data_IF_039061839534
#
_entry.id   IF_039061839534
#
_cell.length_a   1.000
_cell.length_b   1.000
_cell.length_c   1.000
_cell.angle_alpha   90.00
_cell.angle_beta   90.00
_cell.angle_gamma   90.00
#
_symmetry.space_group_name_H-M   'P 1'
#
loop_
_entity.id
_entity.type
_entity.pdbx_description
1 polymer ?
#
# COMPACT_ATOMS: atom_id res chain seq x y z
N UNK A 1 1.90 14.80 -21.84
CA UNK A 1 0.91 15.24 -23.19
C UNK A 1 -0.06 14.34 -23.12
N UNK A 2 -1.02 14.07 -22.49
CA UNK A 2 -2.13 13.24 -22.49
C UNK A 2 -3.44 14.10 -22.28
N UNK A 3 -3.08 15.15 -21.66
CA UNK A 3 -4.35 16.31 -21.19
C UNK A 3 -4.89 17.42 -21.95
N UNK A 4 -5.04 16.93 -23.01
CA UNK A 4 -5.44 18.05 -24.15
C UNK A 4 -5.19 17.72 -25.68
N UNK A 5 -5.62 17.97 -26.50
CA UNK A 5 -5.86 17.98 -27.90
C UNK A 5 -6.10 19.06 -28.51
N UNK A 6 -6.05 19.13 -29.78
CA UNK A 6 -5.91 19.80 -30.81
C UNK A 6 -6.01 19.62 -32.03
N UNK A 7 -6.04 20.28 -32.98
CA UNK A 7 -6.58 19.64 -34.78
C UNK A 7 -4.64 19.89 -35.63
N UNK A 8 -4.52 18.61 -36.37
CA UNK A 8 -3.02 18.44 -37.13
C UNK A 8 -2.33 19.89 -37.74
N UNK A 9 -3.54 20.83 -37.91
CA UNK A 9 -2.94 22.11 -39.06
C UNK A 9 -2.47 22.79 -37.80
N UNK A 10 -2.58 23.12 -36.26
CA UNK A 10 -2.50 23.89 -35.06
C UNK A 10 -0.81 22.81 -34.36
N UNK A 11 -0.52 21.72 -34.69
CA UNK A 11 0.53 20.73 -34.39
C UNK A 11 1.83 21.86 -34.12
N UNK A 12 2.39 21.92 -35.21
CA UNK A 12 3.88 22.38 -35.32
C UNK A 12 3.61 24.28 -34.40
N UNK A 13 2.46 24.89 -34.76
CA UNK A 13 2.38 26.41 -33.87
C UNK A 13 2.39 25.82 -32.19
N UNK A 14 1.58 24.87 -31.62
CA UNK A 14 1.34 24.59 -30.51
C UNK A 14 2.65 23.94 -29.77
N UNK A 15 3.21 23.04 -30.80
CA UNK A 15 4.29 22.43 -30.25
C UNK A 15 5.78 23.35 -29.62
N UNK A 16 6.41 24.18 -30.69
CA UNK A 16 7.05 25.45 -30.82
C UNK A 16 7.02 26.02 -29.60
N UNK A 17 5.78 27.07 -29.59
CA UNK A 17 4.88 27.81 -28.61
C UNK A 17 5.25 27.07 -27.19
N UNK A 18 4.91 25.84 -27.03
CA UNK A 18 5.01 25.17 -25.46
C UNK A 18 6.74 24.47 -25.30
N UNK A 19 6.95 24.34 -26.34
CA UNK A 19 7.90 23.51 -26.46
C UNK A 19 8.63 22.59 -25.38
N UNK A 20 9.57 22.46 -24.74
CA UNK A 20 9.59 22.13 -23.27
C UNK A 20 8.64 21.86 -22.44
N UNK A 21 7.45 23.02 -22.47
CA UNK A 21 6.37 23.04 -21.28
C UNK A 21 5.50 22.23 -21.48
N UNK A 22 5.32 21.14 -23.00
CA UNK A 22 4.92 20.14 -22.97
C UNK A 22 4.29 19.49 -22.01
N UNK A 23 6.09 18.98 -21.65
CA UNK A 23 6.16 17.98 -20.33
C UNK A 23 6.25 18.14 -18.96
N UNK A 24 5.28 19.43 -18.71
CA UNK A 24 5.21 20.22 -17.58
C UNK A 24 4.04 18.83 -16.93
N UNK A 25 4.81 18.50 -15.99
CA UNK A 25 3.50 17.85 -14.98
C UNK A 25 2.50 18.63 -14.00
N UNK A 26 1.15 18.27 -14.33
CA UNK A 26 -0.35 18.88 -13.55
C UNK A 26 0.37 17.91 -12.49
N UNK A 27 0.33 18.66 -11.11
CA UNK A 27 -0.15 17.86 -9.99
C UNK A 27 -1.18 19.14 -9.40
N UNK A 28 -1.69 18.23 -8.01
CA UNK A 28 -2.59 19.26 -7.71
C UNK A 28 -2.46 20.36 -6.35
N UNK A 29 -1.07 19.66 -5.78
CA UNK A 29 -1.07 20.47 -4.35
C UNK A 29 0.91 20.71 -5.40
N UNK A 30 1.59 21.93 -4.14
CA UNK A 30 2.99 22.36 -3.97
C UNK A 30 3.54 21.13 -3.52
N UNK A 31 2.72 20.23 -2.78
CA UNK A 31 3.47 19.79 -1.82
C UNK A 31 3.94 18.35 -2.42
N UNK A 32 2.83 17.81 -3.32
CA UNK A 32 3.37 16.94 -4.29
C UNK A 32 4.45 17.18 -5.31
N UNK A 33 4.78 18.63 -5.08
CA UNK A 33 6.10 18.77 -6.41
C UNK A 33 7.19 18.58 -5.89
N UNK A 34 7.20 19.11 -4.54
CA UNK A 34 7.98 19.27 -3.80
C UNK A 34 8.85 17.92 -2.95
N UNK A 35 7.53 17.17 -2.69
CA UNK A 35 7.86 15.61 -2.50
C UNK A 35 8.75 14.35 -3.46
N UNK A 36 8.10 14.95 -4.67
CA UNK A 36 8.80 14.25 -6.21
C UNK A 36 10.16 15.11 -6.41
N UNK A 37 10.60 16.09 -5.82
CA UNK A 37 11.52 16.92 -6.17
C UNK A 37 12.96 16.55 -4.80
N UNK A 38 12.28 16.14 -3.82
CA UNK A 38 13.13 15.69 -2.74
C UNK A 38 13.74 14.57 -3.13
N UNK A 39 12.67 13.15 -3.87
CA UNK A 39 12.94 11.85 -4.16
C UNK A 39 14.33 12.21 -4.92
N UNK A 40 13.28 12.75 -6.04
CA UNK A 40 14.46 12.99 -7.04
C UNK A 40 15.92 13.20 -6.78
N UNK A 41 16.32 14.38 -6.42
CA UNK A 41 17.22 15.29 -5.91
C UNK A 41 18.16 13.93 -5.16
N UNK A 42 17.44 13.40 -3.85
CA UNK A 42 18.32 12.43 -3.31
C UNK A 42 18.40 10.89 -4.20
N UNK A 43 17.60 10.42 -5.07
CA UNK A 43 18.38 9.75 -5.63
C UNK A 43 19.02 9.90 -7.24
N UNK A 44 19.75 10.98 -7.02
CA UNK A 44 20.42 11.35 -7.84
C UNK A 44 20.00 11.03 -8.97
N UNK A 45 18.72 11.46 -9.81
CA UNK A 45 18.24 10.83 -10.80
C UNK A 45 18.54 11.96 -12.06
N UNK A 46 19.24 11.45 -13.17
CA UNK A 46 19.08 12.47 -14.17
C UNK A 46 17.78 13.17 -15.09
N UNK A 47 18.20 14.11 -15.17
CA UNK A 47 16.79 15.12 -15.97
C UNK A 47 17.05 16.44 -15.26
N UNK A 48 16.06 17.10 -15.63
CA UNK A 48 14.96 17.97 -15.04
C UNK A 48 13.63 17.77 -15.15
N UNK A 49 12.83 17.97 -14.11
CA UNK A 49 11.10 17.64 -14.15
C UNK A 49 10.36 19.05 -13.39
N UNK A 50 9.46 19.53 -14.27
CA UNK A 50 8.78 20.62 -13.81
C UNK A 50 7.46 20.40 -13.80
N UNK A 51 6.88 21.15 -12.52
CA UNK A 51 5.85 21.16 -12.02
C UNK A 51 4.90 22.33 -12.38
N UNK A 52 3.30 22.24 -12.48
CA UNK A 52 2.65 23.02 -13.03
C UNK A 52 1.69 22.79 -11.35
N UNK A 53 1.79 23.20 -10.31
CA UNK A 53 0.67 23.15 -9.12
C UNK A 53 -0.49 23.88 -9.54
N UNK A 54 -1.60 23.44 -9.20
CA UNK A 54 -2.93 24.05 -9.69
C UNK A 54 -3.79 24.87 -8.87
N UNK A 55 -3.06 24.57 -7.23
CA UNK A 55 -2.90 25.46 -6.02
C UNK A 55 -2.40 26.70 -5.91
N UNK A 56 -0.90 26.67 -6.83
CA UNK A 56 -0.34 28.00 -6.63
C UNK A 56 -0.44 28.64 -8.00
N UNK A 57 -1.00 28.15 -9.43
CA UNK A 57 -0.81 28.74 -10.54
C UNK A 57 -1.94 29.59 -10.26
N UNK A 58 -0.96 31.28 -10.39
CA UNK A 58 -1.42 32.17 -10.54
C UNK A 58 -1.72 32.41 -12.00
N UNK A 59 -2.74 33.19 -13.36
CA UNK A 59 -3.30 33.27 -14.19
C UNK A 59 -3.93 34.54 -14.35
N UNK A 60 -3.13 35.51 -14.85
CA UNK A 60 -3.97 37.00 -15.50
C UNK A 60 -4.70 36.42 -16.22
N UNK A 61 -5.85 36.87 -16.33
CA UNK A 61 -7.14 36.98 -17.11
C UNK A 61 -6.15 38.22 -18.11
N UNK A 62 -6.04 37.73 -19.67
CA UNK A 62 -5.72 38.84 -20.60
C UNK A 62 -6.88 38.86 -21.57
N UNK A 63 -7.35 40.20 -21.75
CA UNK A 63 -8.52 40.42 -22.95
C UNK A 63 -7.67 40.76 -23.99
N UNK A 64 -7.70 39.43 -25.32
CA UNK A 64 -7.02 39.20 -26.50
C UNK A 64 -7.69 40.00 -27.23
N UNK A 65 -6.91 40.48 -28.21
CA UNK A 65 -7.45 41.66 -29.25
C UNK A 65 -8.22 40.95 -29.90
N UNK A 66 -9.51 41.98 -30.25
CA UNK A 66 -10.49 41.84 -31.10
C UNK A 66 -10.26 41.94 -32.73
N UNK A 67 -9.06 41.15 -33.27
CA UNK A 67 -8.49 41.68 -34.63
C UNK A 67 -8.88 40.33 -35.57
N UNK A 68 -9.43 40.96 -37.04
CA UNK A 68 -9.59 39.69 -38.01
C UNK A 68 -8.17 38.68 -38.25
N UNK A 69 -7.33 38.90 -38.07
CA UNK A 69 -5.99 38.18 -38.48
C UNK A 69 -4.91 37.71 -37.73
N UNK A 70 -5.68 37.24 -36.12
CA UNK A 70 -5.05 36.62 -35.36
C UNK A 70 -6.35 36.03 -34.74
N UNK A 71 -6.16 35.28 -33.83
CA UNK A 71 -6.72 34.12 -32.89
C UNK A 71 -6.00 33.66 -31.89
N UNK A 72 -6.83 33.67 -30.56
CA UNK A 72 -6.18 32.97 -29.50
C UNK A 72 -5.80 31.29 -29.37
N UNK A 73 -4.22 31.01 -29.17
CA UNK A 73 -4.15 29.45 -29.37
C UNK A 73 -5.12 29.06 -28.31
N UNK A 74 -5.29 29.33 -27.55
CA UNK A 74 -6.17 28.05 -26.16
C UNK A 74 -7.34 28.37 -26.59
N UNK A 75 -8.31 28.80 -27.70
CA UNK A 75 -9.10 28.51 -28.11
C UNK A 75 -9.56 27.61 -29.30
N UNK A 76 -8.50 27.13 -29.52
CA UNK A 76 -7.97 25.61 -30.68
C UNK A 76 -7.58 24.47 -29.86
N UNK A 77 -7.20 24.83 -28.50
CA UNK A 77 -7.33 23.25 -27.72
C UNK A 77 -8.34 22.99 -26.94
N UNK A 78 -8.62 21.59 -26.85
CA UNK A 78 -9.53 20.80 -26.16
C UNK A 78 -8.88 20.55 -25.01
N UNK A 79 -8.94 21.40 -23.69
CA UNK A 79 -8.49 20.43 -22.56
C UNK A 79 -9.72 20.24 -21.40
N UNK A 80 -9.56 19.89 -20.32
CA UNK A 80 -10.56 19.32 -19.00
C UNK A 80 -10.48 20.70 -18.34
N UNK A 81 -11.36 21.46 -18.19
CA UNK A 81 -11.72 22.31 -17.29
C UNK A 81 -10.76 22.73 -16.05
N UNK A 82 -11.26 21.65 -15.19
CA UNK A 82 -10.03 21.32 -14.21
C UNK A 82 -8.83 21.77 -14.20
N UNK A 83 -7.76 21.72 -15.50
CA UNK A 83 -6.52 22.41 -15.86
C UNK A 83 -6.62 23.29 -16.41
N UNK A 84 -7.68 24.04 -16.37
CA UNK A 84 -8.00 25.69 -16.67
C UNK A 84 -6.47 26.47 -16.54
N UNK A 85 -6.40 26.67 -15.18
CA UNK A 85 -5.25 27.69 -15.17
C UNK A 85 -3.64 26.95 -15.47
N UNK A 86 -4.00 25.94 -15.80
CA UNK A 86 -2.49 25.44 -16.23
C UNK A 86 -2.49 25.59 -17.51
N UNK A 87 -2.92 24.78 -18.75
CA UNK A 87 -3.38 25.81 -19.77
C UNK A 87 -3.25 26.97 -20.45
N UNK A 88 -3.73 27.98 -19.21
CA UNK A 88 -3.78 29.60 -19.89
C UNK A 88 -2.10 29.57 -19.25
N UNK A 89 -1.42 28.71 -18.20
CA UNK A 89 -0.23 29.69 -17.72
C UNK A 89 0.67 29.63 -19.11
N UNK A 90 0.45 27.97 -19.87
CA UNK A 90 1.28 27.88 -21.25
C UNK A 90 0.88 28.41 -22.26
N UNK A 91 -0.19 28.26 -22.79
CA UNK A 91 -1.07 28.83 -24.05
C UNK A 91 -1.49 29.99 -24.00
N UNK A 92 -2.24 30.68 -22.43
CA UNK A 92 -3.06 31.87 -22.54
C UNK A 92 -2.20 33.48 -23.19
N UNK A 93 -1.50 33.45 -23.24
CA UNK A 93 0.04 34.53 -23.54
C UNK A 93 0.14 34.77 -25.63
N UNK A 94 -0.71 33.77 -26.28
CA UNK A 94 0.01 33.23 -27.57
C UNK A 94 -1.06 33.44 -28.58
N UNK A 95 -1.24 34.76 -29.57
CA UNK A 95 -1.65 34.57 -30.59
C UNK A 95 -1.32 33.92 -31.80
N UNK A 96 -2.08 33.27 -32.40
CA UNK A 96 -2.08 32.22 -33.93
C UNK A 96 -2.29 33.79 -35.10
N UNK A 97 -1.19 34.10 -35.64
CA UNK A 97 -1.43 34.90 -36.47
C UNK A 97 -1.78 34.57 -37.87
N UNK A 98 -1.85 35.15 -38.96
CA UNK A 98 -1.68 34.83 -40.53
C UNK A 98 -0.51 34.94 -40.86
N UNK A 99 0.39 35.94 -40.69
CA UNK A 99 1.84 36.32 -41.38
C UNK A 99 2.79 36.34 -40.72
N UNK A 100 4.08 36.85 -40.54
CA UNK A 100 5.40 36.70 -39.76
C UNK A 100 4.97 38.65 -39.72
N UNK A 101 4.60 39.37 -41.01
CA UNK A 101 4.44 40.71 -40.64
C UNK A 101 3.54 40.98 -39.49
N UNK A 102 2.05 40.24 -39.58
CA UNK A 102 0.82 40.50 -38.91
C UNK A 102 1.33 40.39 -37.12
N UNK A 103 2.30 38.98 -37.19
CA UNK A 103 3.22 38.78 -36.06
C UNK A 103 4.01 39.54 -35.21
N UNK A 104 4.30 40.32 -36.39
CA UNK A 104 5.39 41.64 -35.74
C UNK A 104 4.69 42.89 -35.40
N UNK A 105 4.11 43.01 -35.95
CA UNK A 105 2.49 44.33 -35.70
C UNK A 105 2.13 43.92 -34.63
N UNK A 106 1.33 42.76 -34.19
CA UNK A 106 0.36 42.87 -33.30
C UNK A 106 1.68 42.56 -32.21
N UNK A 107 2.72 41.50 -31.91
CA UNK A 107 3.74 41.36 -30.91
C UNK A 107 3.95 42.84 -29.98
N UNK A 108 4.34 43.72 -30.91
CA UNK A 108 4.77 45.28 -30.69
C UNK A 108 3.67 45.90 -29.80
N UNK A 109 2.14 45.74 -30.51
CA UNK A 109 1.00 46.36 -30.24
C UNK A 109 0.54 45.95 -29.19
N UNK A 110 0.53 44.54 -28.48
CA UNK A 110 0.07 44.50 -27.66
C UNK A 110 1.54 43.39 -27.17
N UNK A 111 0.89 43.13 -25.67
CA UNK A 111 1.86 42.27 -24.80
C UNK A 111 1.78 40.79 -24.56
N UNK A 112 1.53 40.26 -25.96
CA UNK A 112 1.63 38.78 -26.22
C UNK A 112 2.29 38.68 -27.01
N UNK A 113 2.53 37.09 -26.59
CA UNK A 113 3.35 36.51 -28.02
C UNK A 113 2.48 36.29 -29.20
N UNK A 114 3.35 35.92 -30.47
CA UNK A 114 2.29 35.86 -31.90
C UNK A 114 3.59 34.75 -32.36
N UNK A 115 2.57 33.87 -33.29
CA UNK A 115 3.28 32.89 -33.89
C UNK A 115 2.32 32.30 -35.18
N UNK A 116 2.95 32.35 -36.66
CA UNK A 116 2.42 31.85 -37.48
C UNK A 116 2.17 30.56 -37.45
N UNK A 117 1.20 29.81 -38.17
CA UNK A 117 0.95 28.26 -38.25
C UNK A 117 2.24 27.35 -38.81
N UNK A 118 3.45 27.82 -39.70
CA UNK A 118 4.40 27.58 -39.96
C UNK A 118 5.74 27.39 -38.80
N UNK A 119 5.37 28.27 -37.89
CA UNK A 119 5.81 27.80 -36.49
C UNK A 119 7.00 29.12 -36.24
N UNK A 120 6.81 30.29 -37.51
CA UNK A 120 7.65 31.17 -37.07
C UNK A 120 6.97 32.36 -35.69
N UNK A 121 7.71 32.63 -34.20
CA UNK A 121 7.45 32.87 -33.39
C UNK A 121 7.70 34.44 -33.56
N UNK A 122 7.18 35.79 -32.98
CA UNK A 122 7.68 36.89 -32.30
C UNK A 122 7.29 36.89 -30.83
N UNK A 123 8.08 36.99 -30.05
CA UNK A 123 8.06 37.37 -28.61
C UNK A 123 7.63 38.68 -28.37
N UNK A 124 6.54 39.02 -27.67
CA UNK A 124 6.46 40.58 -26.79
C UNK A 124 7.68 41.51 -26.44
N UNK A 125 9.13 40.02 -26.28
CA UNK A 125 10.23 41.07 -25.88
C UNK A 125 11.19 41.30 -26.95
N UNK A 126 10.65 41.13 -28.35
CA UNK A 126 11.38 41.65 -29.34
C UNK A 126 12.14 40.10 -30.13
N UNK A 127 12.16 39.27 -29.18
CA UNK A 127 13.05 38.00 -29.52
C UNK A 127 12.32 36.91 -31.10
N UNK A 128 12.99 36.98 -32.06
CA UNK A 128 12.88 36.53 -32.89
C UNK A 128 13.28 34.88 -33.49
N UNK A 129 12.30 33.78 -33.09
CA UNK A 129 12.25 32.22 -33.56
C UNK A 129 12.20 31.75 -34.90
N UNK A 130 12.68 31.18 -35.54
CA UNK A 130 12.27 30.77 -36.79
C UNK A 130 13.16 29.75 -37.30
N UNK A 131 12.46 28.99 -38.13
CA UNK A 131 13.60 27.52 -38.66
C UNK A 131 12.43 26.91 -39.57
N UNK A 132 13.51 25.29 -40.06
CA UNK A 132 12.47 24.49 -40.64
C UNK A 132 12.28 23.26 -39.52
N UNK A 133 10.70 23.07 -39.43
CA UNK A 133 10.35 21.78 -38.80
C UNK A 133 9.74 20.96 -39.24
N UNK A 134 10.30 19.77 -39.24
CA UNK A 134 9.96 18.61 -39.49
C UNK A 134 9.03 18.08 -39.17
N UNK A 135 7.74 17.93 -39.97
CA UNK A 135 6.43 17.51 -39.62
C UNK A 135 6.26 15.91 -39.23
N UNK A 136 7.22 15.28 -39.69
CA UNK A 136 7.35 13.74 -39.29
C UNK A 136 7.39 13.21 -38.10
N UNK A 137 8.54 14.10 -37.39
CA UNK A 137 8.97 14.56 -35.79
C UNK A 137 8.10 14.72 -35.19
N UNK A 138 7.39 15.36 -35.28
CA UNK A 138 5.98 15.90 -34.29
C UNK A 138 5.21 14.67 -33.16
N UNK A 139 5.37 15.27 -32.40
CA UNK A 139 5.46 14.71 -31.13
C UNK A 139 3.40 14.28 -30.81
N UNK A 140 2.73 15.61 -30.75
CA UNK A 140 1.60 15.33 -30.88
C UNK A 140 1.21 14.49 -31.87
N UNK A 141 1.97 14.02 -33.25
CA UNK A 141 0.63 13.11 -33.98
C UNK A 141 1.20 11.71 -33.68
N UNK A 142 2.49 11.22 -33.51
CA UNK A 142 3.29 10.06 -32.72
C UNK A 142 2.52 9.84 -31.32
N UNK A 143 1.75 10.94 -30.62
CA UNK A 143 0.70 10.22 -29.07
C UNK A 143 -0.14 9.86 -29.76
N UNK A 144 -0.70 10.33 -30.64
CA UNK A 144 -2.55 10.23 -31.44
C UNK A 144 -2.87 9.22 -32.13
N UNK A 145 -1.09 8.72 -32.39
CA UNK A 145 -1.28 7.47 -33.18
C UNK A 145 -1.38 6.06 -32.35
N UNK A 146 -0.32 6.49 -30.96
CA UNK A 146 -0.41 5.39 -30.33
C UNK A 146 -1.59 5.16 -29.15
N UNK A 147 -2.30 6.59 -29.15
CA UNK A 147 -3.70 6.20 -28.25
C UNK A 147 -4.64 5.30 -29.07
N UNK A 148 -4.65 5.79 -30.78
CA UNK A 148 -5.29 5.07 -31.78
C UNK A 148 -4.81 3.55 -31.38
N UNK A 149 -4.08 2.81 -31.50
CA UNK A 149 -3.26 1.55 -31.38
C UNK A 149 -3.69 1.24 -29.62
N UNK A 150 -4.21 1.76 -29.02
CA UNK A 150 -4.01 1.38 -27.85
C UNK A 150 -6.11 0.80 -27.10
N UNK A 151 -6.65 1.98 -27.89
CA UNK A 151 -7.86 1.55 -27.77
C UNK A 151 -8.14 0.34 -28.83
N UNK A 152 -7.41 0.39 -30.34
CA UNK A 152 -7.76 -0.56 -31.14
C UNK A 152 -7.77 -2.27 -30.48
N UNK A 153 -6.62 -2.22 -29.18
CA UNK A 153 -5.90 -2.95 -28.70
C UNK A 153 -6.95 -3.54 -27.99
N UNK A 154 -7.12 -2.51 -27.17
CA UNK A 154 -8.48 -2.73 -25.88
C UNK A 154 -9.66 -3.14 -26.36
N UNK A 155 -10.52 -2.96 -27.90
CA UNK A 155 -11.50 -3.14 -28.35
C UNK A 155 -10.97 -4.62 -29.19
N UNK A 156 -10.01 -5.65 -29.48
CA UNK A 156 -10.05 -6.66 -29.77
C UNK A 156 -9.60 -7.62 -28.78
N UNK A 157 -9.17 -6.79 -27.49
CA UNK A 157 -9.44 -8.08 -26.03
C UNK A 157 -11.10 -7.96 -25.80
N UNK A 158 -11.18 -7.27 -25.95
CA UNK A 158 -12.79 -7.15 -25.32
C UNK A 158 -14.07 -8.04 -26.54
N UNK A 159 -13.39 -8.44 -27.83
CA UNK A 159 -13.95 -9.17 -28.57
C UNK A 159 -13.91 -10.52 -28.70
N UNK A 160 -12.69 -10.79 -28.19
CA UNK A 160 -12.40 -11.77 -27.83
C UNK A 160 -12.83 -12.56 -26.44
N UNK A 161 -12.87 -11.71 -25.54
CA UNK A 161 -13.54 -12.33 -24.36
C UNK A 161 -14.69 -12.59 -24.41
N UNK A 162 -16.04 -11.57 -25.58
CA UNK A 162 -17.07 -11.85 -25.31
C UNK A 162 -17.34 -12.99 -26.75
N UNK A 163 -16.08 -13.32 -27.53
CA UNK A 163 -16.33 -14.50 -28.36
C UNK A 163 -16.43 -15.54 -27.30
N UNK A 164 -15.89 -16.05 -26.48
CA UNK A 164 -15.42 -17.05 -25.55
C UNK A 164 -16.75 -17.37 -24.43
N UNK A 165 -17.35 -16.10 -24.14
CA UNK A 165 -18.64 -15.72 -22.99
C UNK A 165 -19.54 -16.62 -23.83
N UNK A 166 -19.39 -16.54 -25.43
CA UNK A 166 -20.58 -16.58 -26.27
C UNK A 166 -20.59 -18.14 -26.23
N UNK A 167 -19.06 -19.17 -26.51
CA UNK A 167 -19.04 -20.44 -26.47
C UNK A 167 -19.33 -20.88 -25.28
N UNK A 168 -19.01 -20.44 -24.09
CA UNK A 168 -19.11 -20.55 -22.74
C UNK A 168 -21.51 -21.07 -22.84
N UNK A 169 -21.75 -19.83 -23.02
CA UNK A 169 -23.29 -20.16 -23.01
C UNK A 169 -23.60 -21.48 -23.80
N UNK A 170 -23.11 -21.01 -24.85
CA UNK A 170 -23.63 -21.98 -25.92
C UNK A 170 -23.54 -23.70 -25.05
N UNK A 171 -22.19 -23.99 -24.94
CA UNK A 171 -21.93 -25.35 -24.27
C UNK A 171 -23.15 -25.53 -22.95
N UNK A 172 -23.20 -24.02 -22.22
CA UNK A 172 -24.30 -24.45 -21.32
C UNK A 172 -25.26 -24.81 -21.41
N UNK A 173 -26.04 -24.52 -22.61
CA UNK A 173 -27.18 -24.74 -23.32
C UNK A 173 -26.97 -26.00 -23.35
N UNK A 174 -26.36 -26.59 -24.09
CA UNK A 174 -26.09 -28.09 -24.81
C UNK A 174 -25.73 -29.05 -23.55
N UNK A 175 -25.35 -28.46 -22.39
CA UNK A 175 -25.21 -29.27 -21.15
C UNK A 175 -26.71 -29.31 -20.42
N UNK A 176 -27.18 -28.25 -20.42
CA UNK A 176 -28.79 -28.04 -19.84
C UNK A 176 -29.46 -29.42 -20.48
N UNK A 177 -29.95 -29.00 -21.91
CA UNK A 177 -30.57 -29.54 -22.75
C UNK A 177 -30.31 -31.16 -22.67
N UNK A 178 -28.69 -31.88 -22.37
CA UNK A 178 -29.11 -33.09 -22.37
C UNK A 178 -29.37 -33.40 -21.40
N UNK A 179 -28.62 -32.73 -20.39
CA UNK A 179 -29.04 -33.35 -18.73
C UNK A 179 -30.95 -33.22 -18.78
N UNK A 180 -31.47 -32.74 -19.19
CA UNK A 180 -33.47 -32.40 -19.18
C UNK A 180 -33.64 -33.95 -19.92
N UNK A 181 -32.58 -34.24 -21.31
CA UNK A 181 -33.30 -35.36 -21.75
C UNK A 181 -33.39 -36.67 -21.09
N UNK A 182 -31.86 -36.60 -20.42
CA UNK A 182 -31.55 -37.90 -19.58
C UNK A 182 -32.45 -38.05 -18.77
N UNK A 183 -33.29 -36.80 -17.38
CA UNK A 183 -33.47 -36.84 -16.59
C UNK A 183 -35.01 -37.66 -16.81
N UNK A 184 -35.51 -36.97 -18.08
CA UNK A 184 -37.08 -37.59 -18.99
C UNK A 184 -37.08 -39.07 -19.19
N UNK A 185 -35.68 -39.56 -19.84
CA UNK A 185 -35.30 -40.59 -19.90
C UNK A 185 -35.64 -41.73 -18.65
N UNK A 186 -34.68 -40.97 -17.49
CA UNK A 186 -34.58 -42.05 -16.73
C UNK A 186 -36.10 -42.06 -15.86
N UNK A 187 -36.98 -40.75 -15.81
CA UNK A 187 -38.23 -40.47 -15.07
C UNK A 187 -38.98 -42.13 -16.09
N UNK A 188 -38.94 -41.92 -17.59
CA UNK A 188 -39.67 -43.31 -18.16
C UNK A 188 -39.33 -44.26 -17.57
N UNK A 189 -38.13 -44.78 -17.02
CA UNK A 189 -37.19 -45.66 -16.71
C UNK A 189 -37.97 -46.52 -16.06
N UNK A 190 -37.81 -45.61 -14.84
CA UNK A 190 -38.63 -45.63 -13.12
C UNK A 190 -39.97 -46.31 -13.35
N UNK A 191 -40.69 -45.61 -14.60
CA UNK A 191 -42.15 -45.85 -14.54
C UNK A 191 -42.26 -46.92 -14.94
N UNK A 192 -41.72 -47.45 -16.42
CA UNK A 192 -41.66 -48.57 -17.08
C UNK A 192 -41.09 -49.83 -15.99
N UNK A 193 -40.05 -49.27 -15.52
CA UNK A 193 -39.55 -50.81 -14.15
C UNK A 193 -40.88 -50.93 -13.29
N UNK A 194 -41.62 -49.59 -12.37
CA UNK A 194 -42.17 -50.28 -11.61
C UNK A 194 -43.95 -50.89 -12.40
N UNK A 195 -44.18 -50.70 -13.62
CA UNK A 195 -44.85 -51.48 -13.86
C UNK A 195 -44.81 -53.19 -14.75
N UNK A 196 -43.74 -52.93 -14.62
CA UNK A 196 -43.36 -54.02 -14.85
C UNK A 196 -43.37 -55.21 -13.61
N UNK A 197 -42.93 -54.27 -12.60
CA UNK A 197 -42.71 -55.02 -11.40
C UNK A 197 -43.86 -55.69 -10.91
N UNK A 198 -44.96 -54.56 -11.04
CA UNK A 198 -46.53 -54.57 -10.84
C UNK A 198 -47.46 -55.96 -11.32
N UNK A 199 -46.94 -55.95 -12.86
CA UNK A 199 -46.82 -57.38 -13.31
C UNK A 199 -46.67 -58.40 -13.45
N UNK A 200 -45.26 -58.38 -12.68
CA UNK A 200 -44.34 -59.65 -12.14
C UNK A 200 -44.83 -60.53 -11.36
N UNK A 201 -45.04 -59.92 -10.07
CA UNK A 201 -45.85 -60.24 -8.92
C UNK A 201 -46.48 -61.18 -8.95
N UNK A 202 -47.95 -60.93 -9.65
CA UNK A 202 -49.32 -61.64 -9.92
C UNK A 202 -48.56 -62.82 -10.70
N UNK A 203 -47.91 -62.54 -11.53
CA UNK A 203 -47.43 -63.91 -12.74
C UNK A 203 -46.47 -65.18 -12.11
N UNK A 204 -45.77 -64.26 -11.04
CA UNK A 204 -45.15 -65.21 -9.97
C UNK A 204 -45.86 -65.98 -9.07
N UNK A 205 -46.86 -65.42 -8.62
CA UNK A 205 -47.60 -66.16 -7.71
C UNK A 205 -48.56 -67.48 -8.51
N UNK A 206 -49.17 -66.79 -9.60
CA UNK A 206 -49.75 -67.71 -10.74
C UNK A 206 -48.95 -68.91 -10.84
N UNK A 207 -47.32 -68.60 -11.11
CA UNK A 207 -47.16 -69.54 -11.44
C UNK A 207 -46.38 -71.02 -10.09
N UNK A 208 -46.58 -69.79 -9.26
CA UNK A 208 -46.30 -71.05 -8.18
C UNK A 208 -47.43 -71.70 -7.44
N UNK A 209 -48.70 -71.17 -7.84
CA UNK A 209 -49.98 -71.93 -7.75
C UNK A 209 -49.99 -73.65 -8.52
N UNK A 210 -50.23 -73.05 -9.95
CA UNK A 210 -50.22 -74.08 -11.08
C UNK A 210 -49.06 -75.00 -10.62
N UNK A 211 -47.54 -74.79 -10.13
CA UNK A 211 -46.65 -76.03 -9.79
C UNK A 211 -47.26 -76.46 -8.82
N UNK A 212 -47.61 -75.97 -7.73
CA UNK A 212 -47.81 -76.40 -6.66
C UNK A 212 -49.48 -77.68 -6.86
N UNK A 213 -49.94 -76.71 -7.79
CA UNK A 213 -51.15 -77.95 -8.73
C UNK A 213 -50.93 -78.78 -9.46
N UNK A 214 -50.04 -78.82 -9.99
CA UNK A 214 -48.71 -79.77 -10.92
C UNK A 214 -48.26 -80.78 -10.40
N UNK A 215 -47.40 -80.41 -9.24
CA UNK A 215 -47.04 -81.88 -8.37
C UNK A 215 -48.32 -82.66 -7.43
N UNK A 216 -49.39 -82.18 -7.01
CA UNK A 216 -50.51 -82.27 -6.56
C UNK A 216 -51.19 -83.42 -7.63
N UNK A 217 -51.31 -83.11 -8.69
CA UNK A 217 -51.34 -84.25 -9.96
C UNK A 217 -50.54 -85.39 -10.55
N UNK A 218 -49.43 -84.58 -10.39
CA UNK A 218 -48.68 -86.05 -10.70
C UNK A 218 -48.54 -86.71 -9.80
N UNK A 219 -48.94 -86.36 -8.17
CA UNK A 219 -48.66 -87.48 -6.76
C UNK A 219 -50.05 -88.35 -6.86
N UNK A 220 -50.98 -87.31 -7.44
CA UNK A 220 -52.20 -88.15 -7.41
C UNK A 220 -51.88 -89.60 -8.79
N UNK A 221 -51.57 -89.30 -9.70
CA UNK A 221 -51.40 -90.00 -11.10
C UNK A 221 -50.65 -91.54 -10.66
N UNK A 222 -49.35 -90.91 -10.07
CA UNK A 222 -48.40 -92.43 -9.50
C UNK A 222 -49.08 -93.06 -8.45
N UNK A 223 -49.63 -92.64 -7.33
CA UNK A 223 -50.87 -93.28 -6.55
C UNK A 223 -51.66 -94.43 -7.23
N UNK A 224 -52.41 -93.27 -8.33
CA UNK A 224 -53.65 -94.40 -8.99
C UNK A 224 -52.60 -95.24 -10.03
N UNK A 225 -51.54 -95.12 -10.50
CA UNK A 225 -50.42 -95.90 -10.97
C UNK A 225 -50.77 -97.35 -10.61
N UNK A 226 -50.00 -96.65 -9.35
CA UNK A 226 -49.61 -97.80 -8.07
C UNK A 226 -50.68 -98.65 -7.73
N UNK A 227 -51.51 -98.25 -7.43
CA UNK A 227 -53.04 -99.16 -7.46
C UNK A 227 -53.34 -99.85 -8.65
N UNK A 228 -53.06 -99.67 -9.76
CA UNK A 228 -53.88 -99.94 -11.46
C UNK A 228 -52.75 -101.76 -11.22
N UNK A 229 -53.70 -102.71 -10.61
CA UNK A 229 -53.15 -103.98 -10.82
C UNK A 229 -52.91 -104.73 -9.30
N UNK A 230 -53.67 -104.01 -8.22
CA UNK A 230 -53.17 -104.48 -6.65
C UNK A 230 -54.55 -105.10 -6.47
N UNK A 231 -54.70 -106.31 -6.05
CA UNK A 231 -55.78 -107.08 -5.36
C UNK A 231 -56.81 -106.25 -4.39
N UNK A 232 -58.10 -105.96 -4.37
CA UNK A 232 -58.79 -105.76 -3.37
C UNK A 232 -59.01 -106.46 -2.35
N UNK A 233 -58.25 -106.33 -1.07
CA UNK A 233 -58.77 -107.36 -0.15
C UNK A 233 -59.42 -106.35 0.87
N UNK A 234 -60.79 -106.94 1.28
CA UNK A 234 -61.86 -106.20 2.05
C UNK A 234 -61.19 -106.25 3.72
N UNK A 235 -59.76 -106.34 4.07
CA UNK A 235 -59.10 -106.45 5.19
C UNK A 235 -57.34 -106.30 5.26
N UNK A 236 -57.26 -105.47 5.78
CA UNK A 236 -55.66 -104.93 6.16
C UNK A 236 -54.72 -106.36 6.75
N UNK A 237 -53.73 -106.61 5.86
CA UNK A 237 -52.60 -107.62 6.45
C UNK A 237 -52.22 -106.81 8.18
N UNK A 238 -51.70 -107.62 8.91
CA UNK A 238 -51.30 -107.18 10.14
C UNK A 238 -50.03 -106.70 10.36
N UNK A 239 -48.87 -106.39 9.13
CA UNK A 239 -48.21 -106.01 8.53
C UNK A 239 -48.51 -105.06 8.04
N UNK A 240 -49.74 -104.32 7.36
CA UNK A 240 -50.04 -103.21 6.60
C UNK A 240 -50.64 -102.65 7.73
N UNK A 241 -51.38 -103.66 8.86
CA UNK A 241 -52.16 -102.72 9.84
C UNK A 241 -50.69 -101.75 10.90
N UNK A 242 -49.65 -102.65 11.09
CA UNK A 242 -48.60 -101.85 11.85
C UNK A 242 -47.83 -100.83 10.89
N UNK A 243 -47.94 -101.04 9.71
CA UNK A 243 -47.25 -99.79 8.82
C UNK A 243 -47.92 -98.49 8.91
N UNK A 244 -49.58 -98.70 8.59
CA UNK A 244 -51.00 -97.84 9.28
C UNK A 244 -50.55 -97.06 10.47
N UNK A 245 -50.36 -97.67 11.24
CA UNK A 245 -50.02 -97.21 12.99
C UNK A 245 -48.48 -96.54 12.51
N UNK A 246 -47.35 -96.83 12.48
CA UNK A 246 -46.17 -95.90 12.12
C UNK A 246 -46.23 -95.16 11.27
N UNK A 247 -47.33 -95.05 10.33
CA UNK A 247 -47.69 -93.99 9.34
C UNK A 247 -47.99 -93.12 10.00
N UNK A 248 -49.38 -93.36 10.59
CA UNK A 248 -50.33 -92.38 11.62
C UNK A 248 -49.25 -91.68 12.48
N UNK A 249 -48.45 -92.15 13.43
CA UNK A 249 -47.39 -91.70 14.29
C UNK A 249 -46.65 -90.39 13.51
N UNK A 250 -46.66 -90.76 12.51
CA UNK A 250 -45.28 -89.48 11.43
C UNK A 250 -46.14 -88.59 10.74
N UNK A 251 -46.95 -88.81 10.12
CA UNK A 251 -48.12 -88.14 10.18
C UNK A 251 -48.25 -86.88 11.17
N UNK A 252 -48.89 -87.34 13.05
CA UNK A 252 -49.02 -86.39 13.79
C UNK A 252 -47.89 -86.06 14.04
N UNK A 253 -46.33 -86.62 14.05
CA UNK A 253 -45.10 -85.63 13.94
C UNK A 253 -44.97 -84.47 13.16
N UNK A 254 -44.95 -85.30 11.69
CA UNK A 254 -44.75 -84.17 10.59
C UNK A 254 -46.08 -83.15 10.79
N UNK A 255 -47.23 -83.18 11.20
CA UNK A 255 -48.07 -82.25 11.43
C UNK A 255 -47.97 -81.44 12.04
N UNK A 256 -47.07 -81.85 13.82
CA UNK A 256 -47.17 -80.99 14.31
C UNK A 256 -45.91 -80.18 13.73
N UNK A 257 -44.55 -80.71 13.40
CA UNK A 257 -43.37 -79.58 13.12
C UNK A 257 -43.97 -78.88 11.71
N UNK A 258 -45.07 -79.21 11.14
CA UNK A 258 -45.84 -78.24 9.83
C UNK A 258 -45.99 -77.25 10.22
N UNK A 259 -47.04 -77.39 11.85
CA UNK A 259 -47.38 -76.07 12.29
C UNK A 259 -46.58 -75.22 13.23
N UNK A 260 -45.43 -76.05 13.27
CA UNK A 260 -44.57 -75.02 13.91
C UNK A 260 -43.46 -74.38 12.80
N UNK A 261 -43.26 -75.09 12.08
CA UNK A 261 -42.49 -74.29 10.78
C UNK A 261 -43.53 -73.17 9.82
N UNK A 262 -44.80 -73.15 9.86
CA UNK A 262 -45.70 -72.39 9.48
C UNK A 262 -45.70 -71.56 10.14
N UNK A 263 -45.97 -71.62 11.94
CA UNK A 263 -45.82 -70.31 13.09
C UNK A 263 -44.69 -69.40 12.69
N UNK A 264 -43.73 -70.14 12.85
CA UNK A 264 -42.00 -69.27 12.75
C UNK A 264 -42.11 -68.56 10.97
N UNK A 265 -42.88 -69.43 9.96
CA UNK A 265 -42.68 -68.75 8.47
C UNK A 265 -43.69 -66.87 8.94
N UNK A 266 -45.09 -67.41 9.22
CA UNK A 266 -46.03 -66.21 9.31
C UNK A 266 -45.04 -65.44 10.40
N UNK A 267 -44.67 -65.74 11.65
CA UNK A 267 -43.71 -64.35 12.45
C UNK A 267 -42.40 -63.79 11.16
N UNK A 268 -41.76 -64.61 10.31
CA UNK A 268 -40.85 -63.73 9.26
C UNK A 268 -41.47 -63.12 8.28
N UNK A 269 -42.67 -63.58 8.01
CA UNK A 269 -43.46 -63.28 6.64
C UNK A 269 -44.37 -61.79 7.32
N UNK A 270 -44.79 -61.23 8.93
CA UNK A 270 -44.91 -60.64 9.15
C UNK A 270 -43.59 -59.48 10.09
N UNK A 271 -42.04 -59.53 9.90
CA UNK A 271 -41.19 -59.23 9.85
C UNK A 271 -41.02 -58.40 8.93
N UNK A 272 -41.12 -59.46 7.97
CA UNK A 272 -40.82 -58.90 5.67
C UNK A 272 -42.32 -57.50 5.19
N UNK A 273 -42.89 -57.83 6.05
CA UNK A 273 -43.75 -57.33 5.43
C UNK A 273 -43.70 -55.47 6.89
N UNK A 274 -43.62 -55.54 7.83
CA UNK A 274 -43.05 -54.65 8.52
C UNK A 274 -41.86 -54.08 8.08
N UNK A 275 -41.18 -54.58 7.81
CA UNK A 275 -39.70 -53.58 7.31
C UNK A 275 -40.07 -53.27 6.01
N UNK A 276 -40.84 -54.11 5.09
CA UNK A 276 -40.70 -53.93 3.64
C UNK A 276 -41.77 -52.08 3.55
N UNK A 277 -42.75 -51.98 4.36
CA UNK A 277 -43.62 -51.06 5.12
C UNK A 277 -42.98 -49.66 5.19
N UNK A 278 -41.73 -50.14 6.62
CA UNK A 278 -41.38 -49.09 7.01
C UNK A 278 -40.11 -48.20 5.74
N UNK A 279 -39.76 -49.58 5.04
CA UNK A 279 -38.50 -49.07 3.84
C UNK A 279 -39.30 -48.09 2.97
N UNK A 280 -40.98 -48.81 2.34
CA UNK A 280 -41.41 -48.00 1.40
C UNK A 280 -42.15 -46.49 1.59
N UNK A 281 -42.80 -46.62 3.23
CA UNK A 281 -43.78 -45.52 3.77
C UNK A 281 -42.67 -44.18 4.07
N UNK A 282 -41.71 -45.01 4.78
CA UNK A 282 -41.07 -43.61 5.25
C UNK A 282 -39.63 -43.76 4.86
N UNK A 283 -38.81 -44.45 4.76
CA UNK A 283 -37.47 -44.41 3.90
C UNK A 283 -37.69 -43.89 2.67
N UNK A 284 -37.77 -44.59 1.72
CA UNK A 284 -38.26 -43.97 -0.08
C UNK A 284 -38.95 -43.11 -0.08
N UNK A 285 -39.91 -43.08 0.63
CA UNK A 285 -40.75 -41.20 0.25
C UNK A 285 -39.76 -40.12 1.12
N UNK A 286 -38.68 -40.47 2.15
CA UNK A 286 -37.72 -39.17 2.48
C UNK A 286 -36.57 -39.07 2.22
N UNK A 287 -36.39 -40.38 1.11
CA UNK A 287 -35.63 -40.03 -0.26
C UNK A 287 -36.36 -39.39 -0.83
N UNK A 288 -36.74 -39.23 -1.32
CA UNK A 288 -37.70 -38.61 -2.49
C UNK A 288 -37.69 -37.28 -2.20
N UNK A 289 -38.52 -36.85 -1.49
CA UNK A 289 -38.52 -35.62 -0.23
C UNK A 289 -36.80 -35.05 -0.30
N UNK A 290 -36.36 -35.38 0.34
CA UNK A 290 -34.64 -34.76 -0.02
C UNK A 290 -34.52 -34.61 -1.22
N UNK A 291 -33.91 -35.29 -2.15
CA UNK A 291 -33.72 -35.34 -3.58
C UNK A 291 -34.65 -34.19 -4.10
N UNK A 292 -35.76 -34.15 -3.92
CA UNK A 292 -37.10 -32.82 -4.05
C UNK A 292 -36.28 -31.42 -3.61
N UNK A 293 -36.03 -31.22 -2.39
CA UNK A 293 -35.28 -30.20 -1.76
C UNK A 293 -34.25 -30.16 -2.16
N UNK A 294 -33.07 -30.97 -2.48
CA UNK A 294 -31.76 -30.53 -3.23
C UNK A 294 -31.58 -30.08 -4.67
N UNK A 295 -32.88 -30.46 -5.69
CA UNK A 295 -33.22 -30.28 -6.90
C UNK A 295 -33.69 -28.48 -6.56
N UNK A 296 -34.00 -28.86 -5.84
CA UNK A 296 -35.27 -26.99 -5.43
C UNK A 296 -34.10 -25.97 -4.84
N UNK A 297 -32.90 -26.50 -4.14
CA UNK A 297 -31.61 -26.12 -3.62
C UNK A 297 -31.10 -25.90 -4.80
N UNK A 298 -30.50 -26.38 -5.54
CA UNK A 298 -29.65 -26.34 -6.77
C UNK A 298 -30.21 -25.07 -7.98
N UNK A 299 -31.64 -25.34 -7.92
CA UNK A 299 -32.55 -24.68 -8.94
C UNK A 299 -32.54 -23.22 -8.52
N UNK A 300 -32.77 -22.84 -7.59
CA UNK A 300 -33.02 -21.22 -6.83
C UNK A 300 -31.45 -20.93 -5.92
N UNK A 301 -30.82 -21.88 -5.80
CA UNK A 301 -29.77 -21.35 -4.68
C UNK A 301 -28.41 -21.59 -5.38
N UNK A 302 -28.06 -22.65 -6.46
CA UNK A 302 -26.64 -22.58 -6.73
C UNK A 302 -26.18 -21.57 -7.52
N UNK A 303 -27.45 -21.03 -8.24
CA UNK A 303 -26.97 -19.55 -9.13
C UNK A 303 -26.75 -18.04 -8.59
N UNK A 304 -28.15 -18.09 -7.43
CA UNK A 304 -28.17 -16.99 -7.21
C UNK A 304 -27.34 -16.36 -5.94
N UNK A 305 -27.42 -17.67 -5.28
CA UNK A 305 -27.11 -17.30 -3.90
C UNK A 305 -25.56 -17.44 -3.87
N UNK A 306 -24.65 -18.42 -5.11
CA UNK A 306 -23.66 -18.64 -5.56
C UNK A 306 -23.12 -17.50 -5.66
N UNK A 307 -23.85 -16.62 -6.90
CA UNK A 307 -23.38 -15.03 -7.21
C UNK A 307 -23.52 -13.70 -6.18
N UNK A 308 -23.98 -13.89 -5.53
CA UNK A 308 -24.89 -13.12 -4.24
C UNK A 308 -23.42 -12.92 -3.78
N UNK A 309 -23.25 -14.29 -2.77
CA UNK A 309 -21.70 -15.04 -2.24
C UNK A 309 -20.22 -14.24 -2.68
N UNK A 310 -20.18 -14.66 -4.35
CA UNK A 310 -19.10 -14.66 -4.96
C UNK A 310 -18.81 -12.77 -5.10
N UNK A 311 -19.89 -12.13 -5.40
CA UNK A 311 -20.33 -10.67 -5.52
C UNK A 311 -19.65 -10.34 -4.15
N UNK A 312 -20.44 -10.63 -2.78
CA UNK A 312 -20.29 -10.10 -1.84
C UNK A 312 -18.55 -10.50 -1.61
N UNK A 313 -18.09 -11.94 -1.33
CA UNK A 313 -16.58 -12.45 -1.46
C UNK A 313 -15.79 -11.25 -2.49
N UNK A 314 -16.21 -10.75 -3.16
CA UNK A 314 -15.22 -9.75 -3.99
C UNK A 314 -15.53 -8.45 -3.28
N UNK A 315 -16.53 -8.19 -3.39
CA UNK A 315 -16.75 -7.13 -2.47
C UNK A 315 -15.63 -6.44 -0.92
N UNK A 316 -16.26 -7.80 -0.31
CA UNK A 316 -15.02 -8.00 0.74
C UNK A 316 -13.61 -7.75 0.61
N UNK A 317 -13.16 -8.87 -0.21
CA UNK A 317 -11.84 -8.74 -0.95
C UNK A 317 -11.14 -7.50 -1.62
N UNK A 318 -11.94 -6.80 -1.82
CA UNK A 318 -11.61 -4.86 -2.33
C UNK A 318 -11.33 -4.01 -1.28
N UNK A 319 -12.32 -4.33 -0.21
CA UNK A 319 -12.65 -3.76 1.04
C UNK A 319 -10.78 -4.14 1.80
N UNK A 320 -10.90 -5.43 1.44
CA UNK A 320 -9.30 -6.01 2.40
C UNK A 320 -7.86 -5.15 1.68
N UNK A 321 -8.42 -5.54 0.80
CA UNK A 321 -7.20 -4.64 -0.31
C UNK A 321 -7.20 -3.06 -0.29
N UNK A 322 -8.25 -2.62 0.13
CA UNK A 322 -7.97 -1.01 0.40
C UNK A 322 -7.64 -0.64 1.91
N UNK A 323 -8.09 -1.41 2.58
CA UNK A 323 -7.66 -1.85 4.01
C UNK A 323 -5.99 -1.57 4.19
N UNK A 324 -5.89 -2.86 3.61
CA UNK A 324 -4.42 -3.16 3.60
C UNK A 324 -3.15 -2.04 2.91
N UNK A 325 -3.81 -1.73 2.13
CA UNK A 325 -2.75 -0.41 1.12
C UNK A 325 -3.30 0.43 2.63
N UNK A 326 -3.87 0.76 3.03
CA UNK A 326 -4.44 1.98 3.45
C UNK A 326 -3.58 1.52 5.37
N UNK A 327 -3.56 0.51 5.37
CA UNK A 327 -2.22 -0.17 6.73
C UNK A 327 -0.85 0.44 6.17
N UNK A 328 -0.72 -0.43 5.41
CA UNK A 328 0.72 0.41 4.99
C UNK A 328 1.41 1.69 4.27
N UNK A 329 0.24 2.38 4.40
CA UNK A 329 0.50 3.80 4.22
C UNK A 329 0.50 4.21 6.05
N UNK A 330 -0.06 3.70 6.57
CA UNK A 330 -0.11 4.62 7.87
C UNK A 330 1.21 3.86 8.18
N UNK A 331 1.96 2.85 8.39
CA UNK A 331 2.88 2.08 8.64
C UNK A 331 3.86 3.00 8.43
N UNK A 332 4.37 3.31 7.14
CA UNK A 332 5.17 4.35 6.29
C UNK A 332 4.90 5.65 6.91
N UNK A 333 3.64 6.14 7.60
CA UNK A 333 3.64 7.99 8.38
C UNK A 333 4.16 7.44 9.51
N UNK A 334 3.68 5.94 10.40
CA UNK A 334 4.55 5.94 11.42
C UNK A 334 6.48 6.14 11.38
N UNK A 335 6.35 5.15 10.50
CA UNK A 335 8.30 4.70 10.27
C UNK A 335 9.11 7.07 10.38
N UNK A 336 8.54 7.55 9.63
CA UNK A 336 8.50 8.75 8.92
C UNK A 336 8.44 9.44 10.14
N UNK A 337 7.37 9.41 11.44
CA UNK A 337 7.12 10.18 12.37
C UNK A 337 7.93 9.57 13.33
N UNK A 338 8.69 8.73 13.42
CA UNK A 338 9.43 7.90 14.25
C UNK A 338 11.00 8.44 14.13
N UNK A 339 11.42 8.68 12.36
CA UNK A 339 12.53 9.38 12.02
C UNK A 339 12.69 10.89 12.77
N UNK A 340 11.57 11.88 12.45
CA UNK A 340 11.38 12.77 12.89
C UNK A 340 11.77 13.28 14.04
N UNK A 341 11.17 12.60 15.08
CA UNK A 341 11.32 12.32 16.36
C UNK A 341 12.70 12.04 16.97
N UNK A 342 13.58 11.50 16.75
CA UNK A 342 14.46 11.27 16.56
C UNK A 342 15.46 12.11 16.25
N UNK A 343 15.41 13.02 14.89
CA UNK A 343 16.21 14.12 14.57
C UNK A 343 15.56 14.95 15.55
N UNK A 344 14.70 15.36 15.90
CA UNK A 344 14.24 16.45 16.45
C UNK A 344 15.00 15.93 18.56
N UNK A 345 14.71 14.84 18.78
CA UNK A 345 15.43 14.70 19.98
C UNK A 345 17.22 14.68 19.65
N UNK A 346 17.94 14.36 18.61
CA UNK A 346 19.25 14.98 18.40
C UNK A 346 19.53 16.37 18.25
N UNK A 347 18.30 17.00 17.74
CA UNK A 347 18.35 18.72 18.07
C UNK A 347 18.11 19.12 19.17
N UNK A 348 17.18 18.51 19.74
CA UNK A 348 17.31 18.75 21.51
C UNK A 348 18.49 18.65 22.34
N UNK A 349 18.92 17.65 21.93
CA UNK A 349 20.50 17.13 22.65
C UNK A 349 21.62 18.00 22.19
N UNK A 350 21.32 18.81 20.73
CA UNK A 350 22.51 20.01 20.73
C UNK A 350 22.22 20.64 21.52
N UNK A 351 21.12 21.57 21.46
CA UNK A 351 20.49 22.58 22.02
C UNK A 351 20.85 22.56 23.31
N UNK A 352 20.48 21.73 24.19
CA UNK A 352 21.14 21.42 25.23
C UNK A 352 22.59 21.18 25.72
N UNK A 353 23.30 21.08 25.27
CA UNK A 353 24.89 21.38 24.65
C UNK A 353 25.22 22.81 24.98
N UNK A 354 24.84 23.25 23.96
CA UNK A 354 25.05 24.53 23.43
C UNK A 354 24.13 25.39 24.42
N UNK A 355 23.46 25.18 25.26
CA UNK A 355 22.99 26.09 26.39
C UNK A 355 23.95 25.67 27.82
N UNK A 356 24.29 24.58 28.18
CA UNK A 356 25.73 24.21 29.08
C UNK A 356 26.74 24.76 28.76
N UNK A 357 27.37 24.46 27.69
CA UNK A 357 28.16 26.19 27.16
C UNK A 357 28.15 27.25 27.17
N UNK A 358 26.83 27.75 27.10
CA UNK A 358 26.76 29.30 27.31
C UNK A 358 27.06 29.38 28.52
N UNK A 359 25.92 28.82 29.92
CA UNK A 359 25.91 28.90 30.79
C UNK A 359 27.11 28.56 31.70
N UNK A 360 28.27 27.69 31.13
CA UNK A 360 29.50 27.75 32.03
C UNK A 360 30.24 28.71 31.53
N UNK A 361 30.31 29.34 29.92
CA UNK A 361 30.76 30.65 29.75
C UNK A 361 30.52 31.81 30.79
N UNK A 362 29.19 31.72 30.90
CA UNK A 362 28.50 32.67 31.38
C UNK A 362 29.18 32.61 33.06
N UNK A 363 29.31 31.57 33.77
CA UNK A 363 29.69 31.51 34.84
C UNK A 363 31.22 32.05 34.99
N UNK A 364 32.04 31.62 34.16
CA UNK A 364 33.46 31.70 34.17
C UNK A 364 33.85 33.23 33.90
N UNK A 365 33.19 33.73 32.79
CA UNK A 365 33.65 34.97 32.32
C UNK A 365 33.48 36.25 33.74
N UNK A 366 32.57 36.20 34.63
CA UNK A 366 32.23 36.72 35.76
C UNK A 366 33.64 36.61 36.18
N UNK A 367 33.93 35.45 37.19
CA UNK A 367 35.28 34.93 37.93
C UNK A 367 36.30 35.62 37.21
N UNK A 368 36.41 35.79 35.49
CA UNK A 368 37.85 36.42 35.20
C UNK A 368 37.62 37.72 35.18
N UNK A 369 36.53 38.38 35.13
CA UNK A 369 36.56 39.92 35.08
C UNK A 369 36.30 39.87 36.41
N UNK A 370 36.11 39.96 37.82
CA UNK A 370 36.61 39.82 39.12
C UNK A 370 37.96 39.90 39.56
N UNK A 371 38.63 38.61 38.61
CA UNK A 371 39.82 38.46 39.00
C UNK A 371 40.73 40.16 38.42
N UNK A 372 41.03 40.26 37.40
CA UNK A 372 40.84 41.37 36.15
C UNK A 372 40.49 42.40 37.62
N UNK A 373 39.67 43.15 37.76
CA UNK A 373 39.36 43.99 38.39
C UNK A 373 39.46 44.10 39.64
N UNK A 374 40.14 42.99 40.59
CA UNK A 374 41.26 42.77 41.58
C UNK A 374 42.24 43.57 41.79
N UNK A 375 42.88 42.67 40.53
CA UNK A 375 44.31 43.10 40.18
C UNK A 375 44.61 44.56 39.48
N UNK A 376 43.36 45.27 38.90
CA UNK A 376 43.38 46.66 38.39
C UNK A 376 43.58 47.66 39.65
N UNK A 377 42.77 47.35 40.73
CA UNK A 377 42.56 47.96 42.37
C UNK A 377 44.17 47.70 42.78
N UNK A 378 44.39 46.61 42.91
CA UNK A 378 45.65 46.30 43.87
C UNK A 378 46.69 47.22 43.15
N UNK A 379 46.79 47.26 41.57
CA UNK A 379 47.36 48.39 40.89
C UNK A 379 47.59 49.95 41.04
N UNK A 380 46.08 50.24 40.95
CA UNK A 380 46.00 51.77 41.37
C UNK A 380 46.23 51.95 42.78
N UNK A 381 45.66 51.03 43.87
CA UNK A 381 46.67 51.78 45.21
C UNK A 381 47.89 51.87 45.40
N UNK A 382 48.68 50.88 44.61
CA UNK A 382 50.48 50.95 44.39
C UNK A 382 50.95 52.04 43.32
N UNK A 383 49.96 52.36 42.83
CA UNK A 383 50.20 53.83 41.95
C UNK A 383 49.78 55.03 42.48
N UNK A 384 48.74 55.07 43.83
CA UNK A 384 48.87 56.03 44.67
C UNK A 384 49.31 56.00 45.59
N UNK A 385 49.80 55.06 46.23
CA UNK A 385 50.96 55.11 47.76
C UNK A 385 52.47 55.40 46.52
N UNK A 386 52.81 55.41 45.30
CA UNK A 386 53.94 55.75 44.61
C UNK A 386 53.46 57.28 44.32
N UNK A 387 52.65 58.02 44.07
CA UNK A 387 52.52 58.73 43.98
C UNK A 387 52.52 59.65 45.31
N UNK A 388 51.74 59.39 46.50
CA UNK A 388 51.71 60.02 47.72
C UNK A 388 53.77 59.79 48.16
N UNK A 389 54.70 59.19 48.01
CA UNK A 389 55.65 59.00 48.18
C UNK A 389 56.35 59.98 47.18
N UNK A 390 56.41 60.24 46.16
CA UNK A 390 56.92 61.11 45.03
C UNK A 390 56.37 62.72 46.26
N UNK A 391 55.16 62.74 46.22
CA UNK A 391 54.79 63.73 47.07
C UNK A 391 55.58 63.70 48.48
N UNK A 392 55.35 63.37 48.95
CA UNK A 392 56.63 63.35 50.32
C UNK A 392 57.43 63.68 50.28
N UNK A 393 58.16 62.72 49.32
CA UNK A 393 59.91 63.55 49.18
C UNK A 393 60.16 64.78 48.54
N UNK A 394 58.76 65.43 48.44
CA UNK A 394 59.21 67.06 48.54
C UNK A 394 59.93 67.35 46.89
N UNK A 395 59.85 68.97 46.75
CA UNK A 395 59.80 69.37 45.29
C UNK A 395 61.57 69.01 45.31
N UNK A 396 62.14 68.51 43.90
CA UNK A 396 63.66 68.34 43.74
C UNK A 396 64.44 69.82 43.56
N UNK A 397 65.65 70.16 43.74
CA UNK A 397 66.13 71.57 43.98
C UNK A 397 66.42 71.19 42.18
N UNK A 398 66.32 72.26 41.72
CA UNK A 398 66.60 72.87 40.36
C UNK A 398 67.49 72.41 39.66
N UNK A 399 68.71 72.15 40.30
CA UNK A 399 69.92 72.08 39.68
C UNK A 399 70.22 70.05 39.25
N UNK A 400 69.04 69.31 40.34
CA UNK A 400 68.61 68.12 39.68
C UNK A 400 68.37 67.56 38.55
N UNK A 401 67.20 68.64 38.32
CA UNK A 401 66.38 68.70 37.17
C UNK A 401 66.70 68.59 36.42
N UNK A 402 67.88 69.76 35.78
CA UNK A 402 68.85 70.37 34.54
C UNK A 402 69.76 69.14 34.38
N UNK A 403 70.28 68.65 35.24
CA UNK A 403 71.13 67.56 34.94
C UNK A 403 70.79 65.84 34.64
N UNK A 404 69.48 65.49 34.98
CA UNK A 404 69.15 64.34 35.00
C UNK A 404 67.61 63.80 33.96
N UNK A 405 66.85 65.43 33.34
CA UNK A 405 65.61 64.69 32.42
C UNK A 405 65.95 64.00 31.16
N UNK A 406 66.94 64.11 31.00
CA UNK A 406 66.80 63.29 30.01
C UNK A 406 67.00 62.00 29.78
N UNK A 407 67.35 61.26 30.70
CA UNK A 407 67.72 60.00 31.03
C UNK A 407 66.62 59.30 31.41
N UNK A 408 66.69 57.57 30.76
CA UNK A 408 65.87 56.92 31.50
C UNK A 408 65.65 56.26 32.82
N UNK A 409 64.72 55.93 33.20
CA UNK A 409 64.45 54.82 34.18
C UNK A 409 66.02 54.07 35.01
N UNK A 410 66.38 53.06 34.26
CA UNK A 410 67.34 52.48 34.17
C UNK A 410 68.51 53.11 34.34
N UNK A 411 68.84 53.91 33.75
CA UNK A 411 70.35 54.88 33.38
C UNK A 411 70.13 55.74 35.05
N UNK A 412 69.01 56.19 35.25
CA UNK A 412 69.05 57.15 36.63
C UNK A 412 69.12 55.94 37.90
N UNK A 413 68.86 54.69 37.60
CA UNK A 413 68.84 54.05 38.74
C UNK A 413 70.78 53.97 38.79
N UNK A 414 71.40 53.73 37.55
CA UNK A 414 72.57 53.05 37.58
C UNK A 414 73.89 54.41 38.31
N UNK A 415 73.19 55.47 37.62
CA UNK A 415 73.29 56.95 38.21
C UNK A 415 73.25 57.29 40.10
N UNK A 416 72.25 56.78 40.31
CA UNK A 416 71.72 56.34 42.38
C UNK A 416 72.79 55.30 42.83
N UNK A 417 72.83 54.35 42.15
CA UNK A 417 73.89 53.15 42.58
C UNK A 417 75.53 53.89 42.54
N UNK A 418 75.95 54.26 41.55
CA UNK A 418 77.57 54.64 41.74
C UNK A 418 77.23 56.01 42.70
N UNK A 419 76.75 57.12 42.69
CA UNK A 419 76.25 57.85 43.63
C UNK A 419 76.37 57.38 45.67
N UNK A 420 75.26 55.62 45.77
CA UNK A 420 75.27 55.32 46.93
C UNK A 420 76.69 55.11 47.38
N UNK A 421 77.30 54.52 46.11
CA UNK A 421 79.21 54.12 47.08
C UNK A 421 79.67 54.84 47.05
N UNK A 422 79.74 56.05 46.19
CA UNK A 422 80.49 57.05 46.62
C UNK A 422 80.21 57.69 48.52
N UNK A 423 79.36 57.53 48.51
CA UNK A 423 79.04 58.12 49.98
C UNK A 423 79.23 57.05 51.03
N UNK A 424 79.16 55.49 50.49
CA UNK A 424 79.27 54.45 51.81
C UNK A 424 81.08 54.35 51.60
N UNK A 425 81.46 54.83 50.59
CA UNK A 425 83.67 55.14 51.11
C UNK A 425 83.44 56.39 52.07
N UNK A 426 83.52 57.39 51.51
CA UNK A 426 83.43 58.34 52.50
C UNK A 426 82.64 58.45 54.12
N UNK A 427 81.52 57.66 54.12
CA UNK A 427 81.27 56.99 55.71
C UNK A 427 82.75 56.21 55.93
N UNK A 428 83.32 55.49 55.38
CA UNK A 428 84.38 54.50 55.93
C UNK A 428 85.48 55.02 56.27
N UNK A 429 85.88 56.15 56.05
CA UNK A 429 87.01 57.40 55.63
C UNK A 429 86.70 57.80 57.18
N UNK A 430 85.72 58.05 57.76
CA UNK A 430 85.81 58.90 59.14
C UNK A 430 85.90 57.89 60.21
N UNK A 431 85.41 56.29 59.91
CA UNK A 431 85.72 55.59 61.60
C UNK A 431 87.06 55.31 61.48
N UNK A 432 87.81 55.08 60.50
CA UNK A 432 89.03 54.57 60.98
C UNK A 432 90.14 55.55 61.64
N UNK A 433 89.74 56.95 61.88
CA UNK A 433 90.66 57.59 63.04
C UNK A 433 90.36 57.31 64.51
N UNK A 434 89.51 56.65 64.62
CA UNK A 434 89.17 56.73 66.35
C UNK A 434 89.45 55.88 66.93
N UNK A 435 90.17 54.33 66.71
CA UNK A 435 90.60 53.28 67.66
C UNK A 435 91.78 53.44 68.17
N UNK A 436 92.40 54.08 68.02
CA UNK A 436 93.92 54.42 68.62
C UNK A 436 93.68 55.04 69.73
N UNK A 437 92.68 54.98 70.70
CA UNK A 437 93.08 55.38 72.22
C UNK A 437 92.52 54.44 72.92
N UNK A 438 93.00 53.98 73.97
CA UNK A 438 92.54 53.32 75.48
C UNK A 438 92.64 51.62 75.01
N UNK A 439 93.80 50.92 76.30
CA UNK A 439 93.77 49.87 76.75
C UNK A 439 93.30 50.05 78.10
N UNK A 440 92.63 48.28 78.13
CA UNK A 440 92.54 47.76 79.54
C UNK A 440 92.90 48.54 80.94
N UNK A 441 92.52 47.59 82.01
CA UNK A 441 91.18 46.56 82.26
C UNK A 441 91.11 46.54 83.79
N UNK A 442 90.09 45.45 84.25
CA UNK A 442 89.56 45.08 85.82
C UNK A 442 88.46 45.06 86.02
N UNK A 443 87.13 44.91 86.82
CA UNK A 443 87.20 43.29 87.30
C UNK A 443 86.31 42.92 88.11
N UNK A 444 85.78 41.83 87.95
CA UNK A 444 84.83 41.30 88.83
C UNK A 444 83.60 42.19 89.35
N UNK A 445 82.62 40.77 89.29
CA UNK A 445 81.60 40.60 89.98
C UNK A 445 79.98 41.84 90.60
N UNK A 446 79.27 42.24 90.03
CA UNK A 446 77.99 42.27 90.43
C UNK A 446 77.13 41.92 89.32
#
# INVERSE_FOLDING_TARGET
>A
MNNFECEPAFYTCVEVTAGTRLFYHIVETDEVSTKILMEFNKMNLPGEVTFLPLSKLDVRDTAYPETNDAIPMISKLRYSPNFDKAFKHVFGKTLICRSMEVSTQLARAFTMDCITLEGDQVSHRGALTGGYYDTRKSRLELQKDMRKAEEELGELEIDQLMNQMQQIETQQRKFKASRDSILSEMKMLKEKRQQSEKTFMPKQRSLQSLEASLHAMESTRESLKAELGTDLLSQLSLEDQRRVDDLNDEIRQLQQDNRQLLNERIKLEGIMTRVETYLNENLRKRLDQVEQELNELRETEGGTVLTATTSELDGINKRVKETLARSEDLDSLIDKTEAEIKDHIKSMERWKNIEKEQNDASTTTPRSWEKMTNRQGMLLKKKEECMKKIRELGSLPQEAFEKYQTLTLKQVQTQRQGLMMIHFQHQHRSKVVHIHTQIDPGLFKE
#
